data_IF_286788865289
#
_entry.id   IF_286788865289
#
_cell.length_a   1.000
_cell.length_b   1.000
_cell.length_c   1.000
_cell.angle_alpha   90.00
_cell.angle_beta   90.00
_cell.angle_gamma   90.00
#
_symmetry.space_group_name_H-M   'P 1'
#
loop_
_entity.id
_entity.type
_entity.pdbx_description
1 polymer ?
#
# COMPACT_ATOMS: atom_id res chain seq x y z
N UNK A 1 3.46 -3.85 -6.97
CA UNK A 1 2.38 -4.61 -7.14
C UNK A 1 1.65 -3.40 -7.13
N UNK A 2 0.53 -3.97 -8.05
CA UNK A 2 -1.03 -2.99 -7.78
C UNK A 2 -2.17 -3.67 -7.88
N UNK A 3 -3.14 -2.96 -7.42
CA UNK A 3 -4.34 -3.26 -6.85
C UNK A 3 -5.70 -2.35 -7.26
N UNK A 4 -6.38 -2.43 -8.25
CA UNK A 4 -7.65 -1.70 -8.53
C UNK A 4 -8.77 -2.03 -7.15
N UNK A 5 -9.53 -1.03 -7.32
CA UNK A 5 -10.32 -0.85 -5.92
C UNK A 5 -11.81 -0.09 -6.21
N UNK A 6 -13.36 -0.67 -6.42
CA UNK A 6 -13.76 0.26 -6.74
C UNK A 6 -14.81 1.20 -5.48
N UNK A 7 -13.82 2.23 -5.28
CA UNK A 7 -13.83 3.14 -4.53
C UNK A 7 -12.83 4.31 -4.72
N UNK A 8 -14.25 5.40 -4.40
CA UNK A 8 -13.09 6.73 -4.81
C UNK A 8 -12.26 6.60 -3.74
N UNK A 9 -10.87 7.33 -3.98
CA UNK A 9 -9.54 7.64 -4.31
C UNK A 9 -9.72 8.27 -2.84
N UNK A 10 -10.03 9.07 -2.23
CA UNK A 10 -9.98 9.15 -0.98
C UNK A 10 -10.26 8.38 0.19
N UNK A 11 -10.96 7.48 0.00
CA UNK A 11 -11.08 5.93 0.84
C UNK A 11 -10.43 5.39 0.85
N UNK A 12 -9.59 4.92 -0.41
CA UNK A 12 -8.31 4.23 -0.71
C UNK A 12 -7.22 4.68 0.26
N UNK A 13 -6.99 6.15 0.12
CA UNK A 13 -5.93 7.05 0.58
C UNK A 13 -6.05 7.17 2.22
N UNK A 14 -6.91 7.15 2.53
CA UNK A 14 -7.70 7.25 3.96
C UNK A 14 -7.08 5.93 4.72
N UNK A 15 -7.62 4.76 4.00
CA UNK A 15 -7.29 3.30 4.55
C UNK A 15 -5.92 2.85 4.38
N UNK A 16 -5.09 3.34 3.74
CA UNK A 16 -3.90 3.51 3.94
C UNK A 16 -2.91 4.31 4.32
N UNK A 17 -3.51 5.45 5.15
CA UNK A 17 -2.40 6.57 5.30
C UNK A 17 -2.77 6.67 6.98
N UNK A 18 -4.15 5.94 7.03
CA UNK A 18 -4.93 5.79 8.79
C UNK A 18 -3.68 4.52 9.39
N UNK A 19 -3.16 4.71 10.41
CA UNK A 19 -2.37 3.49 11.15
C UNK A 19 -3.96 2.42 11.36
N UNK A 20 -4.64 2.86 11.98
CA UNK A 20 -5.94 1.46 12.68
C UNK A 20 -6.57 1.06 11.91
N UNK A 21 -6.70 1.89 9.99
CA UNK A 21 -7.24 1.21 9.06
C UNK A 21 -6.26 0.45 8.00
N UNK A 22 -5.06 0.81 8.48
CA UNK A 22 -3.74 0.01 7.52
C UNK A 22 -3.65 -1.57 8.51
N UNK A 23 -3.30 -1.24 9.77
CA UNK A 23 -3.44 -2.82 10.98
C UNK A 23 -4.67 -3.35 10.88
N UNK A 24 -5.92 -3.17 9.98
CA UNK A 24 -6.93 -4.41 9.17
C UNK A 24 -5.83 -5.10 8.61
N UNK A 25 -5.55 -4.68 6.99
CA UNK A 25 -5.55 -5.70 6.44
C UNK A 25 -4.21 -5.65 5.65
N UNK A 26 -2.50 -5.33 6.51
CA UNK A 26 -1.37 -5.01 6.42
C UNK A 26 -0.93 -5.24 7.83
N UNK A 27 -0.38 -6.55 7.87
CA UNK A 27 0.05 -7.21 9.10
C UNK A 27 1.47 -6.87 9.23
N UNK A 28 2.03 -5.60 8.40
CA UNK A 28 3.61 -5.63 9.14
C UNK A 28 3.32 -4.21 10.05
N UNK A 29 3.41 -4.43 10.86
CA UNK A 29 3.49 -3.34 12.10
C UNK A 29 5.40 -2.36 12.10
N UNK A 30 5.04 -1.38 12.99
CA UNK A 30 6.42 -0.44 12.84
C UNK A 30 7.01 -0.09 11.28
N UNK A 31 6.01 0.85 10.73
CA UNK A 31 6.30 1.31 9.49
C UNK A 31 6.19 2.59 9.75
N UNK A 32 7.13 3.21 9.68
CA UNK A 32 7.50 4.93 9.52
C UNK A 32 6.90 5.93 8.18
N UNK A 33 5.87 6.52 8.17
CA UNK A 33 5.74 7.38 7.18
C UNK A 33 6.71 8.52 7.04
N UNK A 34 7.23 8.43 6.46
CA UNK A 34 8.34 9.73 5.98
C UNK A 34 7.98 11.14 4.98
N UNK A 35 6.41 10.51 4.29
CA UNK A 35 6.04 11.75 3.44
C UNK A 35 4.70 11.52 3.21
N UNK A 36 3.83 12.11 3.23
CA UNK A 36 2.38 11.61 2.61
C UNK A 36 2.31 13.12 1.98
N UNK A 37 1.48 12.33 0.28
CA UNK A 37 0.69 13.56 -0.30
C UNK A 37 -0.71 13.67 -0.63
N UNK A 38 -1.58 14.05 0.08
CA UNK A 38 -3.05 13.66 0.17
C UNK A 38 -3.28 13.14 -1.37
N UNK A 39 -3.81 11.76 -0.97
CA UNK A 39 -4.43 11.33 -2.23
C UNK A 39 -3.93 11.18 -3.78
N UNK A 40 -2.43 11.15 -3.50
CA UNK A 40 -0.87 11.40 -4.47
C UNK A 40 -0.03 9.99 -4.31
N UNK A 41 0.62 10.41 -3.03
CA UNK A 41 1.50 9.43 -3.09
C UNK A 41 2.25 9.33 -1.35
N UNK A 42 2.90 8.26 -0.75
CA UNK A 42 3.13 8.10 0.41
C UNK A 42 4.45 7.20 0.20
N UNK A 43 5.53 8.15 0.76
CA UNK A 43 6.91 7.52 1.14
C UNK A 43 6.84 6.64 2.69
N UNK A 44 7.35 5.91 2.77
CA UNK A 44 7.17 4.93 4.07
C UNK A 44 8.44 3.84 4.15
N UNK A 45 9.59 4.18 5.39
CA UNK A 45 10.58 3.39 5.18
C UNK A 45 9.82 2.17 6.11
N UNK A 46 10.67 0.63 5.55
CA UNK A 46 10.13 -0.12 5.79
C UNK A 46 10.56 -0.74 7.74
N UNK A 47 9.70 -1.72 8.07
CA UNK A 47 10.22 -2.08 9.46
C UNK A 47 11.52 -2.40 9.91
N UNK A 48 12.51 -3.13 8.91
CA UNK A 48 13.82 -3.06 8.48
C UNK A 48 15.06 -2.26 9.05
N UNK A 49 14.23 -0.85 8.94
CA UNK A 49 14.80 0.75 8.35
C UNK A 49 15.84 0.70 7.11
N UNK A 50 15.98 -0.10 6.09
CA UNK A 50 16.61 -0.87 5.35
C UNK A 50 16.05 -0.73 4.21
N UNK A 51 14.89 -0.99 3.81
CA UNK A 51 13.98 -1.24 2.79
C UNK A 51 12.76 0.13 2.80
N UNK A 52 12.50 0.76 1.48
CA UNK A 52 11.52 1.58 1.78
C UNK A 52 10.12 1.13 0.54
N UNK A 53 9.12 2.31 1.22
CA UNK A 53 7.59 1.79 -0.21
C UNK A 53 7.85 2.96 -0.27
N UNK A 54 7.05 3.03 -1.79
CA UNK A 54 6.53 4.50 -2.87
C UNK A 54 5.43 3.66 -3.06
N UNK A 55 4.41 4.31 -2.03
CA UNK A 55 2.62 4.11 -2.81
C UNK A 55 2.33 5.11 -3.00
N UNK A 56 1.35 4.69 -4.26
CA UNK A 56 1.25 5.61 -5.23
C UNK A 56 -0.37 5.42 -5.75
N UNK A 57 -1.14 6.52 -5.23
CA UNK A 57 -2.78 6.37 -5.93
C UNK A 57 -3.10 6.64 -7.23
N UNK A 58 -3.95 6.39 -7.81
CA UNK A 58 -4.19 6.41 -9.39
C UNK A 58 -5.67 6.39 -9.41
N UNK A 59 -6.95 7.27 -9.34
CA UNK A 59 -8.11 7.86 -10.05
C UNK A 59 -8.32 6.92 -11.11
N UNK A 60 -9.26 6.30 -11.10
CA UNK A 60 -9.28 5.40 -12.12
C UNK A 60 -11.32 5.88 -12.86
N UNK A 61 -11.88 6.77 -12.14
CA UNK A 61 -13.29 7.39 -12.32
C UNK A 61 -13.56 7.92 -10.46
N UNK A 62 -15.12 7.97 -10.47
CA UNK A 62 -15.33 8.94 -9.43
C UNK A 62 -15.83 7.78 -8.51
N UNK A 63 -16.14 6.47 -8.38
CA UNK A 63 -16.02 5.13 -7.68
C UNK A 63 -15.15 4.43 -7.79
N UNK A 64 -13.73 4.31 -8.50
CA UNK A 64 -12.80 3.37 -8.32
C UNK A 64 -11.58 4.71 -8.71
N UNK A 65 -10.30 3.52 -7.87
CA UNK A 65 -9.37 3.86 -8.18
C UNK A 65 -8.02 2.47 -7.57
N UNK A 66 -6.96 3.07 -7.82
CA UNK A 66 -5.77 2.03 -7.95
C UNK A 66 -4.62 2.57 -6.99
N UNK A 67 -4.54 1.56 -6.15
CA UNK A 67 -3.32 1.41 -5.00
C UNK A 67 -1.92 1.05 -6.21
N UNK A 68 -0.38 1.66 -6.08
CA UNK A 68 0.30 0.89 -6.85
C UNK A 68 1.22 0.69 -5.15
N UNK A 69 2.02 -0.31 -5.24
CA UNK A 69 2.84 -0.83 -4.08
C UNK A 69 4.07 -0.86 -4.24
N UNK A 70 5.39 0.35 -4.41
CA UNK A 70 6.87 -0.34 -5.27
C UNK A 70 7.86 -0.50 -3.73
N UNK A 71 7.83 -1.63 -3.41
CA UNK A 71 9.06 -1.98 -2.58
C UNK A 71 10.63 -1.86 -3.11
N UNK A 72 11.10 -0.93 -2.47
CA UNK A 72 12.76 -0.88 -3.15
C UNK A 72 13.87 -1.31 -1.67
N UNK A 73 14.43 -1.20 -2.60
CA UNK A 73 15.96 -1.73 -1.49
C UNK A 73 16.20 -3.28 -1.38
N UNK A 74 15.48 -4.02 -1.94
CA UNK A 74 15.22 -5.11 -1.55
C UNK A 74 16.33 -5.81 -1.88
N UNK A 75 17.26 -6.80 -1.22
CA UNK A 75 18.89 -7.67 -1.43
C UNK A 75 19.11 -8.12 -2.85
N UNK A 76 17.51 -8.92 -3.10
CA UNK A 76 18.07 -9.84 -4.16
C UNK A 76 16.62 -10.38 -4.64
N UNK A 77 16.52 -10.75 -6.19
CA UNK A 77 15.64 -11.28 -6.54
C UNK A 77 14.63 -12.51 -5.51
N UNK A 78 15.40 -13.22 -4.50
CA UNK A 78 14.29 -13.73 -3.63
C UNK A 78 13.55 -13.32 -2.64
N UNK A 79 14.36 -12.10 -2.49
CA UNK A 79 14.08 -10.85 -1.60
C UNK A 79 12.16 -10.00 -2.29
N UNK A 80 12.64 -10.02 -3.64
CA UNK A 80 11.52 -9.52 -4.52
C UNK A 80 9.95 -10.38 -4.43
N UNK A 81 10.28 -11.79 -4.75
CA UNK A 81 9.56 -12.81 -5.11
C UNK A 81 8.87 -12.98 -3.83
N UNK A 82 9.25 -12.94 -2.49
CA UNK A 82 8.71 -12.91 -1.51
C UNK A 82 7.94 -11.60 -1.18
N UNK A 83 8.44 -10.45 -1.76
CA UNK A 83 7.79 -9.38 -1.41
C UNK A 83 6.98 -9.38 -2.28
N UNK A 84 6.77 -9.78 -3.82
CA UNK A 84 5.65 -9.54 -4.60
C UNK A 84 4.56 -10.79 -4.19
N UNK A 85 4.27 -11.64 -3.32
CA UNK A 85 3.92 -12.86 -2.85
C UNK A 85 2.72 -12.03 -1.32
N UNK A 86 3.79 -11.37 -0.67
CA UNK A 86 3.04 -10.48 0.79
C UNK A 86 2.40 -9.49 0.41
N UNK A 87 2.85 -8.69 -0.58
CA UNK A 87 2.05 -7.33 -1.18
C UNK A 87 0.61 -7.84 -1.93
N UNK A 88 0.77 -9.05 -2.66
CA UNK A 88 -0.48 -9.69 -3.43
C UNK A 88 -1.12 -10.07 -2.60
N UNK A 89 -1.41 -10.63 -1.65
CA UNK A 89 -1.79 -10.67 -0.52
C UNK A 89 -2.43 -9.70 0.79
N UNK A 90 -1.87 -8.82 0.84
CA UNK A 90 -1.87 -7.75 2.14
C UNK A 90 -2.77 -6.84 1.05
N UNK A 91 -2.96 -6.54 -0.61
CA UNK A 91 -3.45 -5.99 -1.54
C UNK A 91 -4.93 -6.27 -1.50
N UNK A 92 -4.91 -7.68 -1.56
CA UNK A 92 -5.87 -8.25 -1.91
C UNK A 92 -7.07 -8.25 -0.55
N UNK A 93 -6.09 -8.06 0.62
CA UNK A 93 -6.99 -7.93 2.39
C UNK A 93 -7.43 -6.41 2.02
N UNK A 94 -6.95 -5.47 1.49
CA UNK A 94 -7.29 -4.24 1.58
C UNK A 94 -7.99 -3.44 0.60
N UNK A 95 -8.76 -4.47 -0.64
CA UNK A 95 -9.54 -4.57 -1.57
C UNK A 95 -11.13 -5.22 -0.61
N UNK A 96 -10.93 -6.13 0.01
CA UNK A 96 -11.88 -6.86 0.75
C UNK A 96 -12.57 -6.27 1.74
N UNK A 97 -11.43 -5.07 2.40
CA UNK A 97 -11.75 -4.10 3.38
C UNK A 97 -12.28 -2.60 3.05
N UNK A 98 -12.40 -2.85 2.02
CA UNK A 98 -13.14 -1.70 1.35
C UNK A 98 -14.46 -2.13 0.45
N UNK A 99 -14.80 -3.09 0.61
CA UNK A 99 -16.13 -3.28 0.21
C UNK A 99 -16.15 -4.31 -1.12
N UNK A 100 -14.91 -4.44 -1.82
CA UNK A 100 -15.20 -5.47 -2.95
C UNK A 100 -15.26 -5.06 -4.74
#
# INVERSE_FOLDING_TARGET
MSRTVNVPLANLYKAVANEKSRSSWLPEVGLVVRKATAHKSMRVTWKDGKTSLEINFLPKGDAKSQVVVQHSKLPDAKAAAKMKTFWGKALDQLRKSLGG
#
